data_IF_560132547225
#
_entry.id   IF_560132547225
#
_cell.length_a   1.000
_cell.length_b   1.000
_cell.length_c   1.000
_cell.angle_alpha   90.00
_cell.angle_beta   90.00
_cell.angle_gamma   90.00
#
_symmetry.space_group_name_H-M   'P 1'
#
loop_
_entity.id
_entity.type
_entity.pdbx_description
1 polymer ?
#
# COMPACT_ATOMS: atom_id res chain seq x y z
N UNK A 1 34.42 35.79 -10.97
CA UNK A 1 33.91 34.56 -12.38
C UNK A 1 32.77 33.54 -12.06
N UNK A 2 31.41 33.51 -12.55
CA UNK A 2 30.64 32.55 -12.02
C UNK A 2 31.06 31.48 -12.74
N UNK A 3 31.44 30.23 -12.69
CA UNK A 3 31.26 29.19 -13.56
C UNK A 3 29.34 28.42 -13.42
N UNK A 4 28.94 29.31 -14.54
CA UNK A 4 27.50 28.53 -15.00
C UNK A 4 27.81 27.17 -15.13
N UNK A 5 27.75 25.95 -14.55
CA UNK A 5 27.73 24.79 -14.87
C UNK A 5 26.67 24.46 -15.71
N UNK A 6 27.20 24.30 -17.33
CA UNK A 6 25.62 23.46 -18.22
C UNK A 6 25.33 22.60 -17.50
N UNK A 7 24.18 22.15 -16.68
CA UNK A 7 23.64 21.18 -16.68
C UNK A 7 23.28 20.96 -17.84
N UNK A 8 23.98 19.66 -18.39
CA UNK A 8 23.75 19.01 -19.53
C UNK A 8 22.29 17.79 -19.36
N UNK A 9 21.08 18.29 -19.87
CA UNK A 9 20.09 17.69 -19.43
C UNK A 9 19.66 16.63 -20.42
N UNK A 10 20.44 15.51 -19.31
CA UNK A 10 20.35 13.55 -19.86
C UNK A 10 18.74 13.16 -20.08
N UNK A 11 18.55 12.78 -21.50
CA UNK A 11 17.00 12.37 -21.48
C UNK A 11 16.82 11.20 -20.31
N UNK A 12 15.61 11.22 -19.76
CA UNK A 12 15.54 10.06 -18.89
C UNK A 12 15.09 8.80 -20.11
N UNK A 13 15.55 7.46 -19.13
CA UNK A 13 15.56 6.24 -19.56
C UNK A 13 14.35 5.82 -19.70
N UNK A 14 13.98 4.96 -20.08
CA UNK A 14 12.65 4.06 -20.60
C UNK A 14 12.19 3.57 -18.86
N UNK A 15 12.98 3.06 -18.28
CA UNK A 15 12.62 2.53 -16.81
C UNK A 15 12.32 3.87 -16.41
N UNK A 16 12.77 4.83 -15.97
CA UNK A 16 12.80 6.72 -15.71
C UNK A 16 11.41 7.17 -15.83
N UNK A 17 11.16 7.06 -17.44
CA UNK A 17 10.13 7.34 -18.22
C UNK A 17 8.14 6.58 -17.42
N UNK A 18 8.82 5.43 -17.77
CA UNK A 18 7.62 4.31 -16.88
C UNK A 18 7.44 5.10 -15.53
N UNK A 19 8.23 4.95 -14.17
CA UNK A 19 8.55 5.73 -13.61
C UNK A 19 7.78 6.56 -12.74
N UNK A 20 8.27 7.67 -13.46
CA UNK A 20 7.14 8.90 -13.72
C UNK A 20 5.86 8.84 -14.12
N UNK A 21 5.96 8.22 -15.49
CA UNK A 21 4.19 7.86 -15.92
C UNK A 21 3.29 7.26 -14.29
N UNK A 22 3.84 6.37 -13.57
CA UNK A 22 3.55 6.04 -12.51
C UNK A 22 3.19 6.62 -11.45
N UNK A 23 4.44 7.88 -10.98
CA UNK A 23 3.82 8.78 -9.99
C UNK A 23 3.21 10.15 -10.07
N UNK A 24 3.07 10.02 -11.83
CA UNK A 24 2.20 11.05 -12.02
C UNK A 24 0.67 11.23 -12.11
N UNK A 25 0.11 9.38 -11.15
CA UNK A 25 -0.68 9.08 -10.89
C UNK A 25 -1.33 9.00 -8.92
N UNK A 26 -0.37 9.23 -8.10
CA UNK A 26 0.17 9.34 -7.07
C UNK A 26 0.19 10.04 -6.54
N UNK A 27 1.58 11.05 -7.28
CA UNK A 27 2.42 12.32 -6.81
C UNK A 27 0.71 13.38 -6.61
N UNK A 28 1.19 14.23 -5.63
CA UNK A 28 0.32 15.05 -5.43
C UNK A 28 -1.36 14.84 -5.37
N UNK A 29 -1.24 13.65 -5.33
CA UNK A 29 -3.14 12.97 -4.76
C UNK A 29 -2.87 13.39 -3.20
N UNK A 30 -4.34 13.31 -2.90
CA UNK A 30 -4.57 13.22 -1.39
C UNK A 30 -4.91 12.31 -1.02
N UNK A 31 -4.69 12.32 0.38
CA UNK A 31 -4.50 11.17 1.26
C UNK A 31 -5.19 11.27 2.59
N UNK A 32 -6.07 10.62 2.60
CA UNK A 32 -7.34 10.58 3.82
C UNK A 32 -6.25 9.39 4.85
N UNK A 33 -5.79 9.77 5.63
CA UNK A 33 -5.18 8.68 6.92
C UNK A 33 -6.48 7.99 7.87
N UNK A 34 -7.50 8.90 7.84
CA UNK A 34 -8.61 8.39 8.73
C UNK A 34 -9.44 7.25 7.84
N UNK A 35 -9.53 7.65 6.32
CA UNK A 35 -10.53 6.64 6.01
C UNK A 35 -9.38 5.41 5.34
N UNK A 36 -8.20 5.78 5.38
CA UNK A 36 -7.13 4.80 4.43
C UNK A 36 -7.29 4.79 3.24
N UNK A 37 -7.42 5.88 2.40
CA UNK A 37 -8.38 6.18 1.16
C UNK A 37 -7.61 7.06 0.09
N UNK A 38 -7.26 7.04 -1.19
CA UNK A 38 -6.43 7.92 -1.75
C UNK A 38 -7.63 8.95 -2.42
N UNK A 39 -7.53 10.07 -2.87
CA UNK A 39 -8.38 10.57 -2.99
C UNK A 39 -8.30 10.39 -4.74
N UNK A 40 -8.69 11.41 -5.76
CA UNK A 40 -8.71 10.91 -7.49
C UNK A 40 -8.24 12.22 -7.70
N UNK A 41 -8.14 13.22 -7.11
CA UNK A 41 -7.39 14.59 -8.17
C UNK A 41 -5.96 14.55 -7.31
N UNK A 42 -5.50 15.29 -8.56
CA UNK A 42 -3.82 15.53 -8.43
C UNK A 42 -3.99 17.27 -7.55
N UNK A 43 -3.75 17.78 -6.01
CA UNK A 43 -4.33 19.18 -5.58
C UNK A 43 -2.98 20.03 -5.63
N UNK A 44 -1.47 19.41 -6.05
CA UNK A 44 -0.36 20.01 -6.79
C UNK A 44 -0.22 20.50 -7.80
N UNK A 45 0.41 21.94 -8.24
CA UNK A 45 0.72 21.80 -9.37
C UNK A 45 2.20 21.49 -9.90
N UNK A 46 2.46 20.49 -10.63
CA UNK A 46 3.52 19.28 -10.69
C UNK A 46 3.87 19.77 -11.91
N UNK A 47 4.80 20.57 -11.95
CA UNK A 47 5.72 21.22 -13.37
C UNK A 47 6.60 19.60 -13.65
N UNK A 48 6.76 18.98 -14.77
CA UNK A 48 7.74 18.06 -14.96
C UNK A 48 8.98 17.90 -14.95
N UNK A 49 9.45 19.42 -14.99
CA UNK A 49 10.92 19.56 -14.61
C UNK A 49 11.11 19.97 -13.06
N UNK A 50 10.44 19.75 -12.08
CA UNK A 50 10.06 20.18 -10.60
C UNK A 50 10.32 18.48 -10.87
N UNK A 51 10.57 17.29 -10.52
CA UNK A 51 9.71 16.02 -10.20
C UNK A 51 11.32 15.45 -10.54
N UNK A 52 11.91 14.96 -9.40
CA UNK A 52 12.99 13.83 -9.27
C UNK A 52 12.90 12.75 -9.13
N UNK A 53 13.91 11.85 -9.91
CA UNK A 53 13.47 10.33 -9.47
C UNK A 53 14.65 10.22 -9.18
N UNK A 54 14.84 9.29 -7.96
CA UNK A 54 16.02 8.52 -7.13
C UNK A 54 15.48 7.11 -7.69
N UNK A 55 16.26 6.77 -8.39
CA UNK A 55 17.06 5.15 -8.34
C UNK A 55 17.52 4.46 -7.11
N UNK A 56 17.06 3.58 -6.39
CA UNK A 56 17.28 3.09 -4.79
C UNK A 56 17.96 1.33 -5.43
N UNK A 57 18.86 1.23 -4.57
CA UNK A 57 18.96 -0.16 -5.15
C UNK A 57 18.20 -0.65 -4.02
N UNK A 58 18.07 -1.84 -4.69
CA UNK A 58 17.44 -2.97 -4.03
C UNK A 58 17.73 -3.43 -2.63
N UNK A 59 17.54 -3.47 -1.12
CA UNK A 59 17.95 -3.82 -0.15
C UNK A 59 17.10 -5.18 -0.33
N UNK A 60 18.52 -6.32 -0.24
CA UNK A 60 18.09 -7.67 -0.01
C UNK A 60 18.25 -7.68 1.86
N UNK A 61 17.04 -8.01 2.08
CA UNK A 61 16.24 -8.78 3.67
C UNK A 61 16.04 -10.11 3.62
N UNK A 62 17.12 -10.80 4.15
CA UNK A 62 16.84 -12.42 4.22
C UNK A 62 15.35 -12.67 4.57
N UNK A 63 14.65 -13.36 4.40
CA UNK A 63 13.29 -13.97 4.46
C UNK A 63 14.02 -14.82 5.40
N UNK A 64 14.05 -14.85 6.62
CA UNK A 64 13.51 -16.29 7.76
C UNK A 64 12.52 -16.06 8.85
N UNK A 65 11.73 -16.98 8.19
CA UNK A 65 10.58 -17.64 9.08
C UNK A 65 11.05 -17.55 10.36
N UNK A 66 10.40 -16.69 11.56
CA UNK A 66 11.02 -16.73 12.96
C UNK A 66 10.29 -18.67 13.24
N UNK A 67 11.94 -19.07 13.69
CA UNK A 67 11.82 -20.15 14.37
C UNK A 67 11.22 -19.50 16.12
N UNK A 68 10.19 -20.49 15.96
CA UNK A 68 8.88 -20.22 17.06
C UNK A 68 9.77 -19.97 18.28
N UNK A 69 10.02 -18.62 18.50
CA UNK A 69 10.18 -17.97 19.31
C UNK A 69 9.82 -17.75 20.98
N UNK A 70 9.70 -18.41 22.20
CA UNK A 70 9.22 -18.73 23.34
C UNK A 70 9.10 -16.98 23.28
N UNK A 71 7.82 -16.95 23.50
CA UNK A 71 7.39 -15.47 24.27
C UNK A 71 8.38 -15.15 25.58
N UNK A 72 9.07 -13.70 25.07
CA UNK A 72 9.61 -13.40 26.59
C UNK A 72 8.37 -13.17 27.19
N UNK A 73 8.84 -13.40 28.66
CA UNK A 73 7.38 -12.93 29.77
C UNK A 73 8.06 -11.84 29.15
N UNK A 74 7.11 -10.94 29.69
CA UNK A 74 6.82 -9.49 29.58
C UNK A 74 7.91 -9.33 30.89
N UNK A 75 8.80 -8.74 30.50
CA UNK A 75 9.83 -8.01 31.53
C UNK A 75 10.26 -6.66 31.31
N UNK A 76 9.47 -5.59 31.67
CA UNK A 76 10.18 -3.98 31.08
C UNK A 76 11.24 -3.33 30.98
N UNK A 77 10.99 -4.11 29.55
CA UNK A 77 12.21 -2.97 29.17
C UNK A 77 11.86 -2.82 27.53
N UNK A 78 11.46 -1.92 27.59
CA UNK A 78 11.28 -0.65 26.13
C UNK A 78 12.79 -0.82 25.63
N UNK A 79 13.62 -0.99 24.78
CA UNK A 79 14.80 -0.36 24.39
C UNK A 79 14.15 -0.61 22.46
N UNK A 80 14.13 0.62 22.16
CA UNK A 80 14.35 1.65 20.98
C UNK A 80 14.96 0.42 19.67
N UNK A 81 14.52 -0.25 18.87
CA UNK A 81 15.16 -0.65 17.48
C UNK A 81 14.32 -0.68 16.76
N UNK A 82 14.76 -0.16 15.78
CA UNK A 82 13.78 0.07 14.40
C UNK A 82 14.11 -1.23 13.99
N UNK A 83 13.56 -1.94 13.99
CA UNK A 83 13.48 -3.40 13.16
C UNK A 83 13.06 -2.85 11.74
N UNK A 84 13.61 -3.32 10.64
CA UNK A 84 12.91 -3.13 8.93
C UNK A 84 11.95 -4.66 8.75
N UNK A 85 11.55 -5.62 9.75
CA UNK A 85 10.94 -6.83 9.01
C UNK A 85 9.59 -6.72 10.93
N UNK A 86 8.74 -5.81 10.41
CA UNK A 86 8.15 -5.65 11.56
C UNK A 86 6.67 -7.05 11.68
N UNK A 87 7.31 -8.45 12.38
CA UNK A 87 6.37 -9.37 12.72
C UNK A 87 5.14 -8.21 13.55
N UNK A 88 4.11 -8.22 13.18
CA UNK A 88 2.67 -7.66 14.08
C UNK A 88 1.92 -8.84 14.41
N UNK A 89 2.13 -9.96 15.17
CA UNK A 89 0.97 -10.44 15.73
C UNK A 89 -0.23 -10.17 15.93
N UNK A 90 -1.21 -9.92 15.34
CA UNK A 90 -2.40 -10.44 15.58
C UNK A 90 -3.08 -11.34 16.38
N UNK A 91 -3.39 -11.15 17.78
CA UNK A 91 -3.39 -12.36 18.56
C UNK A 91 -5.21 -12.45 18.49
N UNK A 92 -6.05 -12.81 17.85
CA UNK A 92 -7.59 -13.57 18.25
C UNK A 92 -7.52 -14.13 19.00
N UNK A 93 -8.42 -14.45 19.92
CA UNK A 93 -8.81 -15.18 21.30
C UNK A 93 -8.60 -16.78 20.84
N UNK A 94 -8.66 -17.14 19.41
CA UNK A 94 -8.25 -18.66 19.22
C UNK A 94 -7.52 -18.92 17.73
N UNK A 95 -6.95 -17.97 17.31
CA UNK A 95 -5.77 -17.93 16.24
C UNK A 95 -4.68 -17.23 16.36
N UNK A 96 -3.54 -17.75 15.93
CA UNK A 96 -2.72 -17.09 15.81
C UNK A 96 -2.28 -16.33 14.60
N UNK A 97 -2.12 -15.51 14.03
CA UNK A 97 -2.09 -14.53 12.75
C UNK A 97 -0.42 -13.75 12.77
N UNK A 98 0.33 -14.10 11.87
CA UNK A 98 1.78 -13.65 11.81
C UNK A 98 1.47 -13.00 10.42
N UNK A 99 2.04 -11.97 10.44
CA UNK A 99 2.25 -11.27 9.30
C UNK A 99 3.34 -10.72 8.96
N UNK A 100 4.04 -11.82 8.00
CA UNK A 100 5.32 -11.13 7.37
C UNK A 100 5.33 -10.32 6.17
N UNK A 101 6.04 -9.11 6.33
CA UNK A 101 6.06 -7.88 5.20
C UNK A 101 7.48 -7.93 4.78
N UNK A 102 7.76 -7.59 3.26
CA UNK A 102 8.75 -7.64 2.80
C UNK A 102 8.48 -6.78 1.64
N UNK A 103 9.54 -5.59 1.56
CA UNK A 103 9.86 -4.61 0.76
C UNK A 103 10.98 -4.46 -0.06
N UNK A 104 11.01 -4.63 -1.27
CA UNK A 104 12.11 -4.00 -2.22
C UNK A 104 11.61 -2.53 -3.11
N UNK A 105 12.87 -1.96 -2.56
CA UNK A 105 12.66 -0.38 -3.21
C UNK A 105 13.52 -0.74 -4.42
N UNK A 106 13.29 0.38 -5.67
CA UNK A 106 13.68 0.45 -7.14
C UNK A 106 13.69 1.88 -7.51
N UNK A 107 12.77 2.74 -6.64
CA UNK A 107 12.97 4.03 -6.99
C UNK A 107 11.86 4.75 -6.14
N UNK A 108 12.42 5.95 -5.62
CA UNK A 108 11.40 7.48 -4.90
C UNK A 108 11.59 8.13 -6.15
N UNK A 109 10.18 8.59 -6.08
CA UNK A 109 10.01 10.46 -6.97
C UNK A 109 9.47 11.23 -5.80
N UNK A 110 9.78 12.24 -6.02
CA UNK A 110 9.23 13.72 -5.04
C UNK A 110 9.31 14.99 -6.33
N UNK A 111 8.33 15.74 -5.66
CA UNK A 111 8.67 17.12 -5.83
C UNK A 111 9.04 18.05 -4.27
N UNK A 112 10.58 18.69 -4.70
CA UNK A 112 11.06 19.41 -3.67
C UNK A 112 10.57 20.65 -2.99
N UNK A 113 9.40 21.48 -4.16
CA UNK A 113 8.98 22.81 -3.44
C UNK A 113 7.71 22.56 -4.35
N UNK A 114 6.70 21.75 -3.96
CA UNK A 114 5.08 21.52 -4.59
C UNK A 114 4.65 22.90 -4.16
N UNK A 115 3.98 23.32 -4.76
CA UNK A 115 2.68 24.43 -4.57
C UNK A 115 1.59 23.85 -4.69
N UNK A 116 0.43 24.07 -4.34
CA UNK A 116 -1.42 23.82 -4.01
C UNK A 116 -1.61 24.39 -5.64
N UNK A 117 -2.14 23.77 -6.37
CA UNK A 117 -2.66 23.70 -7.92
C UNK A 117 -3.72 25.26 -7.65
N UNK A 118 -3.70 26.20 -8.76
CA UNK A 118 -4.49 27.30 -8.46
C UNK A 118 -6.20 26.69 -8.34
N UNK A 119 -6.76 25.38 -8.85
CA UNK A 119 -7.89 25.40 -8.57
C UNK A 119 -7.94 25.20 -6.66
N UNK A 120 -6.90 24.43 -6.32
CA UNK A 120 -7.30 23.97 -5.19
C UNK A 120 -6.70 25.28 -4.04
N UNK A 121 -6.14 25.76 -4.32
CA UNK A 121 -5.95 27.31 -4.00
C UNK A 121 -7.26 28.63 -3.85
N UNK A 122 -8.21 28.36 -4.78
CA UNK A 122 -9.33 28.79 -4.97
C UNK A 122 -10.95 28.52 -4.01
N UNK A 123 -10.20 26.63 -3.79
CA UNK A 123 -11.15 26.39 -3.12
C UNK A 123 -10.93 26.24 -1.56
N UNK A 124 -10.00 26.10 -1.55
CA UNK A 124 -9.22 26.88 0.12
C UNK A 124 -9.75 28.11 0.56
N UNK A 125 -9.75 29.45 -0.62
CA UNK A 125 -9.84 30.56 -0.79
C UNK A 125 -11.70 30.78 -0.13
N UNK A 126 -12.41 29.99 -0.56
CA UNK A 126 -13.88 30.18 0.10
C UNK A 126 -14.35 29.58 0.82
N UNK A 127 -13.50 28.66 1.90
CA UNK A 127 -13.49 28.24 3.10
C UNK A 127 -13.77 29.68 3.77
N UNK A 128 -14.95 30.01 4.89
CA UNK A 128 -14.75 30.77 5.78
C UNK A 128 -14.31 30.89 6.68
N UNK A 129 -13.89 31.90 8.04
CA UNK A 129 -12.86 31.75 8.73
C UNK A 129 -13.24 30.61 9.71
N UNK A 130 -12.53 29.59 10.31
CA UNK A 130 -12.54 28.57 11.07
C UNK A 130 -12.92 28.93 12.54
N UNK A 131 -14.27 28.60 12.75
CA UNK A 131 -15.50 28.85 13.70
C UNK A 131 -15.84 27.35 14.02
N UNK A 132 -16.74 27.40 15.13
CA UNK A 132 -17.01 25.90 15.28
C UNK A 132 -18.96 25.82 14.28
N UNK A 133 -19.46 27.02 13.72
CA UNK A 133 -20.39 27.06 12.83
C UNK A 133 -20.18 26.86 11.93
N UNK A 134 -18.55 27.26 11.37
CA UNK A 134 -18.18 26.86 9.95
C UNK A 134 -17.42 25.33 9.84
N UNK A 135 -17.65 24.30 11.11
CA UNK A 135 -16.67 23.35 11.02
C UNK A 135 -17.48 22.48 10.01
N UNK A 136 -18.76 22.16 9.43
CA UNK A 136 -19.33 21.72 8.41
C UNK A 136 -18.74 21.67 7.30
N UNK A 137 -18.26 22.91 6.73
CA UNK A 137 -17.98 23.26 5.83
C UNK A 137 -16.46 22.54 5.53
N UNK A 138 -15.91 22.74 6.32
CA UNK A 138 -14.39 22.15 6.87
C UNK A 138 -14.37 20.77 6.60
N UNK A 139 -15.28 19.86 7.49
CA UNK A 139 -15.54 18.30 7.16
C UNK A 139 -15.68 18.21 5.71
N UNK A 140 -16.86 18.73 5.37
CA UNK A 140 -17.12 18.26 3.38
C UNK A 140 -15.97 18.66 3.09
N UNK A 141 -15.24 19.58 3.08
CA UNK A 141 -13.95 19.88 2.35
C UNK A 141 -12.93 19.10 2.59
N UNK A 142 -12.48 18.67 3.68
CA UNK A 142 -11.92 16.94 4.33
C UNK A 142 -12.62 15.79 3.98
N UNK A 143 -13.60 15.63 3.78
CA UNK A 143 -13.73 14.83 2.82
C UNK A 143 -13.77 14.45 1.57
N UNK A 144 -14.00 15.81 0.65
CA UNK A 144 -14.06 15.86 -0.81
C UNK A 144 -12.45 15.44 -1.45
N UNK A 145 -11.64 16.59 -0.23
CA UNK A 145 -9.87 16.90 -1.06
C UNK A 145 -9.15 16.15 -0.14
N UNK A 146 -9.71 15.41 1.08
CA UNK A 146 -8.64 14.46 1.97
C UNK A 146 -8.15 16.06 2.63
N UNK A 147 -6.97 15.29 4.10
CA UNK A 147 -6.22 15.56 4.76
C UNK A 147 -5.07 16.11 4.62
N UNK A 148 -4.28 15.17 3.68
CA UNK A 148 -3.30 15.10 3.36
C UNK A 148 -2.60 15.08 1.86
N UNK A 149 -1.37 15.39 1.38
CA UNK A 149 -1.16 15.53 -0.10
C UNK A 149 0.16 14.70 -0.14
N UNK A 150 0.29 13.63 -0.89
CA UNK A 150 1.39 12.90 -1.17
C UNK A 150 2.42 13.48 -2.06
N UNK A 151 3.76 13.57 -1.33
CA UNK A 151 4.74 14.56 -2.22
C UNK A 151 6.45 13.83 -2.22
N UNK A 152 5.91 12.63 -2.11
CA UNK A 152 7.30 11.88 -2.67
C UNK A 152 6.58 10.42 -2.62
N UNK A 153 6.96 9.51 -3.52
CA UNK A 153 6.34 8.16 -3.56
C UNK A 153 7.51 7.20 -4.12
N UNK A 154 7.28 5.45 -2.96
CA UNK A 154 8.16 5.44 -3.15
C UNK A 154 7.58 4.23 -4.30
N UNK A 155 8.87 3.31 -5.10
CA UNK A 155 8.33 2.30 -6.05
C UNK A 155 8.89 0.98 -5.67
N UNK A 156 8.42 0.22 -5.69
CA UNK A 156 9.00 -1.10 -5.64
C UNK A 156 8.06 -2.34 -5.48
N UNK A 157 8.30 -3.40 -4.88
CA UNK A 157 7.81 -4.68 -4.42
C UNK A 157 7.83 -4.75 -3.17
N UNK A 158 6.16 -5.42 -2.83
CA UNK A 158 5.49 -5.55 -1.97
C UNK A 158 5.03 -7.12 -1.67
N UNK A 159 5.53 -7.75 -0.63
CA UNK A 159 5.47 -9.24 -0.41
C UNK A 159 4.59 -9.24 1.07
N UNK A 160 3.38 -9.45 1.14
CA UNK A 160 2.68 -9.82 2.35
C UNK A 160 2.70 -11.00 2.89
N UNK A 161 3.19 -11.82 3.73
CA UNK A 161 2.69 -13.31 3.60
C UNK A 161 1.44 -12.96 5.22
N UNK A 162 0.50 -13.51 4.85
CA UNK A 162 -0.45 -14.10 6.36
C UNK A 162 -0.47 -15.49 6.63
N UNK A 163 -0.24 -15.96 7.65
CA UNK A 163 0.32 -17.16 8.23
C UNK A 163 -1.26 -17.41 9.49
N UNK A 164 -2.22 -17.83 8.55
CA UNK A 164 -3.13 -18.66 9.93
C UNK A 164 -2.74 -19.97 10.90
N UNK A 165 -2.94 -19.96 12.02
CA UNK A 165 -2.69 -21.14 12.81
C UNK A 165 -4.35 -21.33 13.49
N UNK A 166 -5.17 -22.26 12.77
CA UNK A 166 -6.37 -22.57 13.67
C UNK A 166 -6.07 -23.99 14.49
N UNK A 167 -5.69 -23.88 15.59
CA UNK A 167 -5.91 -24.57 16.47
C UNK A 167 -6.80 -25.42 16.73
N UNK A 168 -7.19 -26.77 15.79
CA UNK A 168 -8.29 -27.33 15.83
C UNK A 168 -8.38 -28.00 17.77
N UNK A 169 -9.02 -27.42 18.18
CA UNK A 169 -9.24 -28.14 19.64
C UNK A 169 -10.22 -29.35 19.24
N UNK A 170 -9.36 -30.57 19.19
CA UNK A 170 -9.91 -31.78 19.21
C UNK A 170 -10.77 -32.49 20.69
N UNK A 171 -12.09 -31.64 20.29
CA UNK A 171 -12.83 -32.07 21.06
C UNK A 171 -13.12 -33.78 21.76
N UNK A 172 -11.96 -34.31 22.48
CA UNK A 172 -12.35 -35.41 22.71
C UNK A 172 -13.35 -35.73 23.83
N UNK A 173 -14.56 -35.52 23.56
CA UNK A 173 -15.31 -36.01 24.45
C UNK A 173 -14.80 -37.32 25.64
N UNK A 174 -14.69 -36.13 27.30
CA UNK A 174 -14.74 -37.07 27.98
C UNK A 174 -15.76 -38.13 28.41
N UNK A 175 -16.27 -39.20 27.90
CA UNK A 175 -16.59 -39.84 27.92
C UNK A 175 -15.91 -41.03 29.14
N UNK A 176 -15.68 -40.60 30.33
CA UNK A 176 -15.20 -41.88 31.23
C UNK A 176 -16.09 -43.04 31.51
N UNK A 177 -15.80 -43.92 30.77
CA UNK A 177 -16.11 -45.27 31.38
C UNK A 177 -15.31 -46.01 32.05
N UNK A 178 -15.64 -46.67 33.31
CA UNK A 178 -14.70 -47.18 34.06
C UNK A 178 -13.71 -48.60 33.76
N UNK A 179 -12.83 -49.30 33.62
CA UNK A 179 -12.29 -50.11 32.96
C UNK A 179 -10.93 -50.25 32.66
N UNK A 180 -9.95 -50.78 33.39
CA UNK A 180 -8.62 -51.60 33.49
C UNK A 180 -7.91 -51.49 32.07
N UNK A 181 -6.80 -50.65 32.65
CA UNK A 181 -5.20 -51.49 32.52
C UNK A 181 -5.19 -51.49 30.74
N UNK A 182 -4.91 -50.88 29.79
CA UNK A 182 -4.27 -51.25 28.23
C UNK A 182 -3.18 -50.07 28.01
N UNK A 183 -1.95 -50.44 28.27
CA UNK A 183 -0.57 -49.25 27.87
C UNK A 183 -0.95 -49.20 26.37
N UNK A 184 -1.30 -48.35 25.59
CA UNK A 184 -1.87 -47.58 24.42
C UNK A 184 -1.08 -46.56 23.89
N UNK A 185 0.17 -46.93 23.83
CA UNK A 185 1.14 -45.62 22.77
C UNK A 185 0.08 -44.40 22.11
N UNK A 186 -0.03 -43.75 22.89
CA UNK A 186 -0.69 -42.45 22.77
C UNK A 186 0.13 -41.82 21.86
N UNK A 187 -0.79 -42.57 20.30
CA UNK A 187 0.44 -42.16 19.20
C UNK A 187 0.36 -40.61 18.69
N UNK A 188 0.81 -39.95 19.30
CA UNK A 188 0.77 -38.51 18.95
C UNK A 188 0.46 -38.22 17.73
N UNK A 189 -0.69 -38.00 17.32
CA UNK A 189 -1.46 -38.04 16.14
C UNK A 189 -0.66 -36.02 16.13
N UNK A 190 -0.01 -36.51 14.86
CA UNK A 190 0.39 -34.82 15.19
C UNK A 190 -0.98 -34.29 14.58
N UNK A 191 -1.62 -33.63 15.34
CA UNK A 191 -2.93 -32.34 15.37
C UNK A 191 -1.51 -31.94 13.75
N UNK A 192 -2.16 -31.92 12.74
CA UNK A 192 -2.20 -31.40 11.65
C UNK A 192 -2.53 -30.30 11.38
N UNK A 193 -1.72 -29.34 12.30
CA UNK A 193 -1.71 -27.90 12.11
C UNK A 193 -2.02 -27.20 10.83
N UNK A 194 -3.36 -26.83 10.21
CA UNK A 194 -3.68 -26.63 9.10
C UNK A 194 -3.21 -24.82 9.38
N UNK A 195 -2.01 -25.11 8.38
CA UNK A 195 -1.44 -23.26 8.42
C UNK A 195 -2.48 -22.92 7.06
N UNK A 196 -3.34 -21.65 7.21
CA UNK A 196 -3.84 -21.25 6.27
C UNK A 196 -2.54 -19.64 5.86
N UNK A 197 -2.27 -20.18 4.28
CA UNK A 197 -1.07 -19.21 4.01
C UNK A 197 -1.79 -18.06 3.21
N UNK A 198 -1.88 -16.77 3.76
CA UNK A 198 -2.36 -15.82 2.21
C UNK A 198 -1.26 -15.31 1.97
N UNK A 199 -1.24 -14.72 0.13
CA UNK A 199 0.07 -14.43 0.37
C UNK A 199 -0.26 -13.06 -0.77
N UNK A 200 0.25 -11.60 -0.14
CA UNK A 200 -0.09 -10.47 -1.36
C UNK A 200 1.25 -10.17 -1.34
N UNK A 201 0.60 -9.71 -2.75
CA UNK A 201 1.96 -9.32 -3.65
C UNK A 201 1.80 -7.74 -4.73
N UNK A 202 2.55 -7.31 -4.45
CA UNK A 202 2.28 -5.47 -5.20
C UNK A 202 3.45 -5.57 -5.94
N UNK A 203 3.97 -5.21 -7.69
CA UNK A 203 4.73 -5.14 -8.26
C UNK A 203 5.25 -6.53 -8.76
N UNK A 204 5.70 -6.56 -10.18
CA UNK A 204 6.28 -7.65 -10.49
C UNK A 204 5.64 -8.75 -11.19
N UNK A 205 4.57 -8.25 -11.87
CA UNK A 205 3.25 -9.06 -12.64
C UNK A 205 3.47 -10.22 -13.17
N UNK A 206 4.94 -10.59 -13.93
CA UNK A 206 5.09 -11.38 -14.41
C UNK A 206 5.78 -12.54 -13.72
N UNK A 207 6.46 -12.38 -12.16
CA UNK A 207 6.53 -13.96 -11.68
C UNK A 207 5.42 -13.72 -10.27
N UNK A 208 4.38 -13.52 -10.07
CA UNK A 208 3.68 -13.31 -9.56
C UNK A 208 3.18 -14.51 -8.64
N UNK A 209 2.90 -15.16 -9.96
CA UNK A 209 2.45 -16.84 -9.85
C UNK A 209 3.21 -17.78 -9.52
N UNK A 210 4.43 -17.53 -9.46
CA UNK A 210 5.87 -18.70 -9.31
C UNK A 210 5.89 -17.73 -7.79
N UNK A 211 6.35 -16.74 -7.75
CA UNK A 211 6.07 -16.14 -6.10
C UNK A 211 5.50 -16.52 -5.46
N UNK A 212 4.26 -16.33 -5.46
CA UNK A 212 2.96 -16.75 -4.66
C UNK A 212 2.95 -18.38 -4.03
N UNK A 213 3.16 -19.30 -5.59
CA UNK A 213 3.33 -20.60 -5.14
C UNK A 213 4.51 -21.06 -4.16
N UNK A 214 5.35 -20.74 -4.50
CA UNK A 214 6.72 -20.52 -3.52
C UNK A 214 6.54 -20.34 -2.51
N UNK A 215 5.85 -19.09 -2.10
CA UNK A 215 5.83 -18.87 -0.47
C UNK A 215 4.73 -19.64 -0.15
N UNK A 216 3.67 -19.76 -0.38
CA UNK A 216 2.82 -20.80 0.01
C UNK A 216 3.04 -21.83 0.42
N UNK A 217 4.11 -23.14 -0.50
CA UNK A 217 4.74 -23.74 -0.35
C UNK A 217 5.79 -23.59 1.23
N UNK A 218 6.65 -22.28 1.02
CA UNK A 218 7.55 -22.26 2.14
C UNK A 218 6.59 -22.24 3.47
N UNK A 219 5.75 -21.22 3.44
CA UNK A 219 5.59 -20.75 4.58
C UNK A 219 4.64 -22.19 5.36
N UNK A 220 3.76 -22.70 4.61
CA UNK A 220 2.85 -23.94 4.62
C UNK A 220 3.85 -25.18 5.49
N UNK A 221 4.57 -25.12 4.61
CA UNK A 221 5.32 -26.56 5.20
C UNK A 221 6.91 -25.87 5.79
N UNK A 222 7.03 -25.12 6.29
CA UNK A 222 8.55 -24.41 6.70
C UNK A 222 9.73 -24.67 6.16
N UNK A 223 9.55 -25.17 5.24
CA UNK A 223 10.64 -25.60 4.10
C UNK A 223 10.94 -25.25 3.17
N UNK A 224 11.66 -24.28 2.63
CA UNK A 224 12.00 -23.51 1.54
C UNK A 224 12.55 -24.34 0.50
N UNK A 225 11.58 -24.07 -0.37
CA UNK A 225 11.63 -24.61 -1.90
C UNK A 225 13.39 -24.52 -2.44
N UNK A 226 13.79 -25.43 -3.38
CA UNK A 226 15.12 -25.21 -3.75
C UNK A 226 14.90 -23.96 -4.97
N UNK A 227 14.17 -23.81 -5.47
CA UNK A 227 13.65 -22.15 -6.51
C UNK A 227 13.37 -21.11 -5.87
N UNK A 228 13.23 -20.75 -4.60
CA UNK A 228 12.83 -19.82 -3.63
C UNK A 228 13.87 -18.88 -4.29
N UNK A 229 15.41 -18.96 -4.02
CA UNK A 229 16.22 -17.73 -4.37
C UNK A 229 16.16 -17.43 -5.84
N UNK A 230 15.85 -18.32 -6.82
CA UNK A 230 15.88 -18.12 -8.34
C UNK A 230 14.73 -17.17 -8.88
N UNK A 231 13.66 -17.51 -8.03
CA UNK A 231 12.06 -16.88 -8.22
C UNK A 231 12.26 -15.68 -7.85
N UNK A 232 12.98 -15.57 -6.02
CA UNK A 232 12.96 -14.22 -5.51
C UNK A 232 14.06 -13.19 -6.52
N UNK A 233 15.02 -13.70 -6.65
CA UNK A 233 16.02 -12.62 -7.87
C UNK A 233 15.48 -12.38 -9.03
N UNK A 234 14.14 -13.11 -9.49
CA UNK A 234 13.67 -12.71 -10.52
C UNK A 234 12.67 -12.07 -10.29
N UNK A 235 11.69 -12.19 -9.43
CA UNK A 235 11.12 -10.76 -8.84
C UNK A 235 11.76 -9.75 -8.97
N UNK A 236 12.96 -9.42 -7.95
CA UNK A 236 13.29 -8.52 -7.63
C UNK A 236 13.72 -7.81 -8.78
N UNK A 237 13.93 -8.55 -10.31
CA UNK A 237 14.60 -8.16 -11.15
C UNK A 237 13.49 -7.34 -11.79
N UNK A 238 12.08 -8.50 -11.91
CA UNK A 238 10.72 -7.60 -12.79
C UNK A 238 10.34 -6.43 -11.95
N UNK A 239 10.62 -5.89 -10.99
CA UNK A 239 10.72 -4.72 -10.06
C UNK A 239 10.89 -3.36 -10.83
N UNK A 240 12.56 -3.38 -11.66
CA UNK A 240 12.65 -2.72 -12.74
C UNK A 240 11.58 -2.24 -13.68
N UNK A 241 11.03 -3.23 -13.54
CA UNK A 241 10.17 -3.15 -15.11
C UNK A 241 8.52 -2.85 -14.96
N UNK A 242 8.23 -3.16 -13.38
CA UNK A 242 6.93 -3.34 -12.83
C UNK A 242 6.97 -3.05 -11.15
N UNK A 243 7.16 -1.81 -11.44
CA UNK A 243 7.08 -1.62 -9.46
C UNK A 243 5.99 -0.51 -9.03
N UNK A 244 5.34 -1.61 -8.13
CA UNK A 244 4.12 -1.62 -7.57
C UNK A 244 4.49 -0.69 -6.72
N UNK A 245 3.26 0.83 -6.52
CA UNK A 245 3.03 1.81 -5.13
C UNK A 245 3.77 0.99 -3.78
N UNK A 246 4.27 1.82 -2.73
CA UNK A 246 4.67 1.42 -1.80
C UNK A 246 4.25 2.33 -0.45
N UNK A 247 3.25 2.19 -0.56
CA UNK A 247 2.23 3.69 0.20
C UNK A 247 3.20 3.85 1.80
N UNK A 248 3.05 2.50 2.53
CA UNK A 248 3.62 2.17 3.74
C UNK A 248 5.31 2.65 3.72
N UNK A 249 5.91 2.59 3.21
CA UNK A 249 7.29 3.01 3.13
C UNK A 249 7.70 4.16 3.34
N UNK A 250 8.95 4.47 3.94
CA UNK A 250 9.51 5.53 4.56
C UNK A 250 9.56 6.30 3.88
N UNK A 251 9.78 6.24 2.73
CA UNK A 251 10.35 7.32 1.34
C UNK A 251 8.82 7.49 1.00
N UNK A 252 7.83 7.21 0.81
CA UNK A 252 6.32 7.35 0.57
C UNK A 252 6.55 8.47 1.47
N UNK A 253 6.58 10.04 1.34
CA UNK A 253 5.74 11.40 2.23
C UNK A 253 4.73 11.74 1.85
N UNK A 254 3.21 12.10 3.08
CA UNK A 254 2.85 12.78 2.81
C UNK A 254 2.45 13.75 4.10
N UNK A 255 2.54 14.93 3.23
CA UNK A 255 2.49 15.86 4.21
C UNK A 255 0.64 17.19 4.30
N UNK A 256 0.62 17.36 5.31
CA UNK A 256 -0.74 17.66 6.09
C UNK A 256 -1.23 19.04 4.70
N UNK A 257 -1.96 19.17 4.28
CA UNK A 257 -2.81 20.53 3.25
C UNK A 257 -2.53 21.49 3.25
N UNK A 258 -2.45 21.92 4.74
CA UNK A 258 -2.29 23.03 5.53
C UNK A 258 -0.93 23.70 5.15
N UNK A 259 0.34 22.65 4.83
CA UNK A 259 1.54 23.24 4.88
C UNK A 259 2.22 23.51 3.63
N UNK A 260 1.46 23.59 2.83
CA UNK A 260 1.73 23.75 1.83
C UNK A 260 1.70 25.37 0.85
N UNK A 261 2.58 26.07 0.16
CA UNK A 261 2.53 27.32 -0.52
C UNK A 261 1.22 27.66 -1.23
N UNK A 262 0.61 29.18 -1.56
CA UNK A 262 0.15 29.72 -2.56
C UNK A 262 -1.11 29.89 -1.36
N UNK A 263 -1.76 29.79 -0.24
CA UNK A 263 -2.57 30.10 0.39
C UNK A 263 -2.18 30.80 1.78
N UNK A 264 -2.42 32.00 2.30
CA UNK A 264 -2.58 32.88 3.26
C UNK A 264 -2.25 32.41 4.61
N UNK A 265 -1.26 33.16 5.75
CA UNK A 265 -1.55 32.64 6.71
C UNK A 265 -2.80 32.33 7.71
N UNK A 266 -3.77 33.11 7.47
CA UNK A 266 -5.08 32.93 7.89
C UNK A 266 -5.48 31.52 7.34
N UNK A 267 -5.58 31.16 6.34
CA UNK A 267 -5.94 29.89 5.52
C UNK A 267 -5.01 28.92 6.29
N UNK A 268 -3.91 28.97 6.31
CA UNK A 268 -3.17 28.01 7.09
C UNK A 268 -3.58 27.64 8.61
N UNK A 269 -3.78 28.67 9.19
CA UNK A 269 -4.04 28.68 10.62
C UNK A 269 -5.44 28.55 10.41
N UNK A 270 -6.56 28.06 9.78
CA UNK A 270 -7.79 27.85 9.94
C UNK A 270 -7.72 26.67 9.34
N UNK A 271 -7.51 25.84 8.40
CA UNK A 271 -7.32 24.68 8.07
C UNK A 271 -6.30 23.54 9.23
N UNK A 272 -5.13 24.36 9.94
CA UNK A 272 -4.58 23.18 10.70
C UNK A 272 -5.55 23.45 12.10
N UNK A 273 -6.57 24.05 12.48
CA UNK A 273 -7.42 24.03 13.50
C UNK A 273 -8.45 23.17 13.38
N UNK A 274 -9.09 23.60 11.90
CA UNK A 274 -10.06 22.80 11.50
C UNK A 274 -9.63 21.36 11.22
N UNK A 275 -8.83 20.82 10.44
CA UNK A 275 -8.16 19.42 10.78
C UNK A 275 -7.83 18.68 12.04
N UNK A 276 -7.40 19.39 13.44
CA UNK A 276 -6.86 19.18 14.71
C UNK A 276 -8.76 18.69 14.82
N UNK A 277 -9.93 19.51 14.87
CA UNK A 277 -11.18 19.14 15.43
C UNK A 277 -11.88 18.21 14.49
N UNK A 278 -11.55 17.77 13.11
CA UNK A 278 -11.70 17.23 12.31
C UNK A 278 -11.77 15.36 12.74
N UNK A 279 -9.91 15.50 12.88
CA UNK A 279 -9.25 14.01 13.72
C UNK A 279 -10.15 14.24 15.52
N UNK A 280 -10.58 15.18 15.95
CA UNK A 280 -11.17 14.73 17.17
C UNK A 280 -12.34 14.33 17.12
N UNK A 281 -13.18 14.67 16.23
CA UNK A 281 -14.74 14.31 15.81
C UNK A 281 -14.89 12.55 15.71
N UNK A 282 -13.34 12.07 14.69
CA UNK A 282 -13.82 10.63 14.40
C UNK A 282 -12.51 9.26 14.79
N UNK A 283 -11.91 10.08 16.03
CA UNK A 283 -10.65 9.48 16.32
C UNK A 283 -11.62 8.57 17.86
N UNK A 284 -11.59 7.48 17.94
CA UNK A 284 -10.76 6.54 19.48
C UNK A 284 -9.58 6.88 19.38
N UNK A 285 -9.22 7.43 20.57
CA UNK A 285 -7.83 8.27 20.98
C UNK A 285 -6.91 7.09 21.11
N UNK A 286 -7.03 5.98 20.97
CA UNK A 286 -5.87 4.48 20.96
C UNK A 286 -5.45 4.44 19.65
N UNK A 287 -6.31 5.07 18.80
CA UNK A 287 -6.25 4.33 16.94
C UNK A 287 -5.86 5.35 15.95
N UNK A 288 -5.23 6.54 16.46
CA UNK A 288 -4.59 7.55 15.61
C UNK A 288 -3.35 7.22 14.94
N UNK A 289 -3.81 6.91 13.81
CA UNK A 289 -1.86 6.59 13.00
C UNK A 289 -1.17 8.02 13.44
N UNK A 290 -0.24 7.92 13.39
CA UNK A 290 0.43 9.36 13.42
C UNK A 290 0.79 8.57 11.91
N UNK A 291 1.32 9.74 10.93
CA UNK A 291 1.45 9.47 9.64
C UNK A 291 3.10 8.21 9.12
N UNK A 292 2.84 7.15 9.60
CA UNK A 292 3.13 6.22 9.67
C UNK A 292 2.12 5.33 9.03
N UNK A 293 1.74 4.68 7.54
CA UNK A 293 0.47 4.83 6.89
C UNK A 293 0.35 3.35 7.30
N UNK A 294 -0.42 3.24 8.30
CA UNK A 294 -0.69 1.89 8.57
C UNK A 294 -2.35 1.46 8.51
N UNK A 295 -2.00 0.59 7.12
CA UNK A 295 -3.59 -0.07 6.90
C UNK A 295 -3.76 -1.33 7.23
N UNK A 296 -5.27 -1.09 7.10
CA UNK A 296 -5.63 -2.62 7.37
C UNK A 296 -6.17 -3.37 6.12
N UNK A 297 -5.04 -4.61 5.81
CA UNK A 297 -4.96 -5.21 4.78
C UNK A 297 -6.16 -5.57 4.23
N UNK A 298 -7.22 -5.96 5.03
CA UNK A 298 -8.31 -6.41 4.03
C UNK A 298 -9.32 -5.14 3.32
N UNK A 299 -9.41 -4.35 3.47
CA UNK A 299 -9.95 -2.89 2.67
C UNK A 299 -9.39 -2.68 1.56
N UNK A 300 -7.71 -3.07 1.41
CA UNK A 300 -7.03 -2.33 -0.03
C UNK A 300 -7.62 -3.46 -1.36
N UNK A 301 -8.08 -4.89 -0.80
CA UNK A 301 -8.39 -5.84 -1.75
C UNK A 301 -9.52 -5.49 -2.54
N UNK A 302 -10.76 -4.85 -1.65
CA UNK A 302 -12.02 -4.23 -2.56
C UNK A 302 -11.69 -3.02 -3.44
N UNK A 303 -10.45 -2.49 -2.98
CA UNK A 303 -10.68 -1.87 -3.70
C UNK A 303 -10.05 -1.81 -5.12
N UNK A 304 -9.12 -2.66 -5.08
CA UNK A 304 -8.33 -2.96 -6.74
C UNK A 304 -9.25 -4.19 -7.08
N UNK A 305 -10.03 -4.84 -6.85
CA UNK A 305 -10.79 -5.75 -7.36
C UNK A 305 -11.98 -5.09 -8.29
N UNK A 306 -12.44 -3.52 -7.51
CA UNK A 306 -13.52 -3.30 -8.63
C UNK A 306 -12.11 -1.94 -9.42
N UNK A 307 -10.77 -1.04 -9.43
CA UNK A 307 -10.27 -0.84 -10.15
C UNK A 307 -9.85 -1.86 -11.28
N UNK A 308 -9.10 -3.11 -11.12
CA UNK A 308 -9.59 -3.84 -11.95
C UNK A 308 -10.83 -4.72 -13.02
N UNK A 309 -11.94 -4.94 -12.39
CA UNK A 309 -13.31 -5.01 -12.85
C UNK A 309 -13.85 -3.75 -13.68
N UNK A 310 -12.94 -2.61 -13.45
CA UNK A 310 -13.54 -1.28 -13.71
C UNK A 310 -12.37 -1.37 -15.60
N UNK A 311 -11.27 -1.48 -14.72
CA UNK A 311 -10.54 -1.42 -16.39
C UNK A 311 -10.64 -2.82 -17.21
N UNK A 312 -11.05 -4.06 -16.70
CA UNK A 312 -11.60 -4.61 -17.54
C UNK A 312 -12.90 -4.21 -18.36
N UNK A 313 -13.84 -3.86 -17.89
CA UNK A 313 -14.96 -2.83 -18.42
C UNK A 313 -14.42 -2.36 -19.40
N UNK A 314 -13.64 -1.43 -19.23
CA UNK A 314 -13.45 0.42 -20.21
C UNK A 314 -12.82 -0.49 -21.57
N UNK A 315 -11.55 -1.71 -21.10
CA UNK A 315 -11.03 -2.58 -22.22
C UNK A 315 -12.46 -3.35 -23.09
N UNK A 316 -13.28 -3.39 -22.56
CA UNK A 316 -14.28 -4.41 -23.38
C UNK A 316 -15.10 -3.18 -24.03
N UNK A 317 -15.48 -2.17 -23.46
CA UNK A 317 -16.45 -1.10 -24.23
C UNK A 317 -15.28 -0.91 -25.24
N UNK A 318 -13.80 -0.18 -25.15
CA UNK A 318 -13.02 -0.22 -26.30
C UNK A 318 -12.69 -1.18 -27.62
N UNK A 319 -13.06 -2.36 -27.22
CA UNK A 319 -13.37 -3.25 -28.26
C UNK A 319 -15.04 -3.26 -29.54
N UNK A 320 -15.65 -2.99 -27.87
CA UNK A 320 -17.25 -3.13 -28.85
C UNK A 320 -17.37 -1.85 -29.18
N UNK A 321 -16.99 -0.30 -28.95
CA UNK A 321 -16.49 0.72 -29.81
C UNK A 321 -16.10 0.38 -31.01
N UNK A 322 -15.08 0.01 -31.44
CA UNK A 322 -14.16 -0.48 -32.41
C UNK A 322 -14.63 -1.33 -33.32
N UNK A 323 -15.16 -2.33 -33.20
CA UNK A 323 -16.04 -3.03 -33.78
C UNK A 323 -17.13 -2.67 -34.43
N UNK A 324 -18.05 -1.85 -33.89
CA UNK A 324 -18.99 -0.83 -34.44
C UNK A 324 -18.60 -0.18 -35.45
N UNK A 325 -17.74 0.63 -35.22
CA UNK A 325 -17.18 1.39 -35.94
C UNK A 325 -16.69 0.91 -37.38
N UNK A 326 -16.56 -0.05 -37.43
CA UNK A 326 -15.82 -1.37 -38.06
C UNK A 326 -16.80 -1.66 -39.05
N UNK A 327 -18.51 -2.07 -38.57
CA UNK A 327 -19.08 -2.46 -38.79
C UNK A 327 -20.32 -1.15 -39.25
N UNK A 328 -20.31 0.09 -39.64
CA UNK A 328 -20.49 0.84 -40.07
C UNK A 328 -20.12 1.37 -41.09
N UNK A 329 -18.82 1.04 -41.06
CA UNK A 329 -17.97 1.84 -42.05
C UNK A 329 -18.35 0.86 -43.40
N UNK A 330 -18.17 -0.78 -42.96
CA UNK A 330 -18.64 -2.04 -44.24
C UNK A 330 -19.89 -1.18 -44.81
N UNK A 331 -21.21 -0.74 -43.50
CA UNK A 331 -22.41 -0.53 -44.20
C UNK A 331 -22.41 0.41 -45.29
N UNK A 332 -21.31 1.18 -44.82
CA UNK A 332 -21.54 2.76 -46.00
C UNK A 332 -21.02 2.31 -47.20
N UNK A 333 -19.80 1.33 -47.45
CA UNK A 333 -19.67 0.91 -48.58
C UNK A 333 -20.47 0.22 -49.58
N UNK A 334 -21.27 -0.77 -49.07
CA UNK A 334 -22.43 -1.27 -49.55
C UNK A 334 -23.48 -0.66 -50.08
N UNK A 335 -23.76 0.76 -49.60
CA UNK A 335 -24.65 2.04 -49.57
C UNK A 335 -24.35 2.37 -51.05
N UNK A 336 -22.82 2.75 -51.36
CA UNK A 336 -22.30 3.24 -52.42
C UNK A 336 -21.96 2.49 -53.90
N UNK A 337 -22.90 1.15 -54.29
CA UNK A 337 -22.64 0.44 -54.83
C UNK A 337 -24.16 0.61 -55.65
#
# INVERSE_FOLDING_TARGET
MNLVAASTTRSPSAAEQRTLGLAESYLGVTYDPIRKSFGRTCVLDLKPSTIRVTKLRPQEHEFSPATHVPYPTLSDSAALCPRPLAYQPAIYQNSQQFVLRHVVLVAAVSSPSPKLSPEMTRLIRRLPPWSTESKVQYDEFFENYGTHVVTKVAFGGVLRIIVTSTEEASAQSRKSTAGRNRVTSVSSSRLARRRNVLVFRDGGASIAEELTRAAEHYFRNSQKPPEWDSIRDKWIKDLEHDPGFCPDDPNTECRPLHTFGGITRDEQINLERAFGSYLASRSDPENIPIPKIAVDPASRFLRRQSEQKSKACIGIFHRVVDVLAKYFQRLRRHRST
#
